data_IF_735820653200
#
_entry.id   IF_735820653200
#
_cell.length_a   1.000
_cell.length_b   1.000
_cell.length_c   1.000
_cell.angle_alpha   90.00
_cell.angle_beta   90.00
_cell.angle_gamma   90.00
#
_symmetry.space_group_name_H-M   'P 1'
#
loop_
_entity.id
_entity.type
_entity.pdbx_description
1 polymer ?
#
# COMPACT_ATOMS: atom_id res chain seq x y z
N UNK A 1 -18.41 -38.27 6.91
CA UNK A 1 -17.79 -37.82 5.43
C UNK A 1 -16.75 -36.29 5.66
N UNK A 2 -15.48 -36.31 5.84
CA UNK A 2 -15.05 -35.26 5.23
C UNK A 2 -14.72 -34.70 4.44
N UNK A 3 -15.68 -33.87 3.52
CA UNK A 3 -15.63 -33.79 2.25
C UNK A 3 -14.02 -33.39 1.89
N UNK A 4 -13.18 -34.12 1.51
CA UNK A 4 -11.63 -33.42 0.94
C UNK A 4 -11.71 -32.55 -0.47
N UNK A 5 -13.06 -31.17 -0.43
CA UNK A 5 -12.90 -30.08 -1.26
C UNK A 5 -12.39 -29.12 -1.14
N UNK A 6 -11.25 -28.79 -1.86
CA UNK A 6 -10.07 -27.75 -1.86
C UNK A 6 -10.53 -26.95 -3.05
N UNK A 7 -11.14 -25.70 -2.54
CA UNK A 7 -10.93 -24.53 -3.62
C UNK A 7 -10.64 -24.73 -4.65
N UNK A 8 -10.90 -24.52 -6.07
CA UNK A 8 -10.30 -23.82 -7.22
C UNK A 8 -9.14 -23.00 -7.05
N UNK A 9 -9.89 -22.01 -6.29
CA UNK A 9 -9.28 -20.35 -6.11
C UNK A 9 -7.82 -20.48 -5.29
N UNK A 10 -8.00 -21.47 -3.75
CA UNK A 10 -7.09 -21.41 -3.13
C UNK A 10 -5.77 -22.30 -3.51
N UNK A 11 -6.34 -23.57 -4.54
CA UNK A 11 -5.03 -24.23 -5.39
C UNK A 11 -4.46 -23.09 -6.18
N UNK A 12 -4.91 -22.48 -7.50
CA UNK A 12 -4.51 -21.23 -8.01
C UNK A 12 -3.49 -20.15 -7.58
N UNK A 13 -4.10 -19.61 -6.49
CA UNK A 13 -3.32 -19.16 -5.08
C UNK A 13 -2.36 -19.61 -4.50
N UNK A 14 -2.13 -21.14 -4.08
CA UNK A 14 -1.16 -21.51 -3.56
C UNK A 14 0.03 -21.54 -4.81
N UNK A 15 0.09 -22.07 -5.89
CA UNK A 15 0.87 -22.01 -7.07
C UNK A 15 1.50 -20.46 -7.45
N UNK A 16 0.64 -19.53 -7.23
CA UNK A 16 0.74 -18.27 -7.59
C UNK A 16 2.09 -17.68 -6.28
N UNK A 17 1.60 -17.64 -5.06
CA UNK A 17 2.61 -17.84 -3.88
C UNK A 17 3.74 -18.44 -4.24
N UNK A 18 3.84 -19.14 -4.35
CA UNK A 18 4.99 -20.89 -4.68
C UNK A 18 5.46 -19.63 -5.44
N UNK A 19 5.49 -19.63 -6.36
CA UNK A 19 6.37 -18.34 -7.89
C UNK A 19 6.72 -16.91 -6.87
N UNK A 20 5.96 -16.56 -5.82
CA UNK A 20 6.33 -15.18 -5.78
C UNK A 20 7.37 -15.23 -4.67
N UNK A 21 7.27 -16.39 -3.34
CA UNK A 21 8.20 -16.90 -2.28
C UNK A 21 9.49 -17.12 -3.22
N UNK A 22 8.98 -17.73 -4.36
CA UNK A 22 10.70 -18.21 -5.56
C UNK A 22 11.47 -16.82 -5.33
N UNK A 23 10.59 -15.88 -6.04
CA UNK A 23 10.87 -14.43 -6.47
C UNK A 23 11.58 -13.57 -5.53
N UNK A 24 10.95 -13.50 -4.46
CA UNK A 24 11.15 -12.78 -3.01
C UNK A 24 12.75 -13.59 -2.59
N UNK A 25 13.08 -14.61 -2.30
CA UNK A 25 14.10 -15.19 -1.93
C UNK A 25 15.07 -15.11 -2.99
N UNK A 26 14.64 -15.53 -4.26
CA UNK A 26 16.40 -14.68 -5.23
C UNK A 26 16.37 -13.71 -5.06
N UNK A 27 15.35 -12.28 -5.50
CA UNK A 27 15.70 -11.15 -4.89
C UNK A 27 16.40 -10.44 -3.63
N UNK A 28 16.49 -11.51 -2.55
CA UNK A 28 16.98 -11.32 -1.33
C UNK A 28 18.46 -11.85 -1.53
N UNK A 29 18.69 -13.18 -2.58
CA UNK A 29 19.98 -13.98 -2.66
C UNK A 29 20.88 -12.94 -3.50
N UNK A 30 20.44 -12.44 -4.54
CA UNK A 30 20.78 -11.12 -5.41
C UNK A 30 21.19 -10.00 -4.91
N UNK A 31 20.20 -9.54 -3.69
CA UNK A 31 20.57 -7.83 -2.65
C UNK A 31 22.27 -8.45 -2.60
N UNK A 32 22.42 -10.01 -1.31
CA UNK A 32 23.36 -10.10 -0.63
C UNK A 32 24.66 -10.18 -1.47
N UNK A 33 24.32 -10.44 -2.77
CA UNK A 33 25.35 -10.81 -3.63
C UNK A 33 25.69 -9.71 -4.32
N UNK A 34 25.11 -8.50 -4.75
CA UNK A 34 25.39 -7.52 -5.50
C UNK A 34 26.76 -6.55 -5.34
N UNK A 35 27.44 -6.94 -4.29
CA UNK A 35 28.66 -6.34 -4.07
C UNK A 35 30.01 -7.14 -4.76
N UNK A 36 29.88 -8.04 -5.04
CA UNK A 36 30.47 -8.90 -6.09
C UNK A 36 30.70 -8.66 -7.46
N UNK A 37 32.01 -8.92 -7.86
CA UNK A 37 32.30 -8.82 -9.89
C UNK A 37 31.04 -9.56 -9.90
N UNK A 38 30.55 -8.35 -11.29
CA UNK A 38 29.29 -8.64 -12.07
C UNK A 38 29.97 -10.20 -13.19
N UNK A 39 30.72 -10.54 -13.29
CA UNK A 39 31.11 -11.64 -13.61
C UNK A 39 31.03 -12.91 -13.36
N UNK A 40 31.16 -13.00 -12.37
CA UNK A 40 31.03 -14.14 -11.27
C UNK A 40 29.61 -14.65 -11.22
N UNK A 41 28.92 -13.42 -11.01
CA UNK A 41 27.13 -13.93 -10.78
C UNK A 41 26.60 -14.18 -11.86
N UNK A 42 27.09 -13.41 -13.20
CA UNK A 42 26.03 -14.16 -14.44
C UNK A 42 26.69 -15.43 -14.64
N UNK A 43 27.18 -15.68 -14.11
CA UNK A 43 28.24 -17.31 -14.23
C UNK A 43 27.59 -18.40 -13.31
N UNK A 44 27.08 -17.99 -12.23
CA UNK A 44 26.90 -18.80 -11.38
C UNK A 44 25.12 -18.52 -10.86
N UNK A 45 24.51 -17.65 -11.70
CA UNK A 45 23.25 -17.31 -11.71
C UNK A 45 22.16 -18.62 -11.85
N UNK A 46 22.95 -19.85 -13.23
CA UNK A 46 21.58 -21.01 -12.76
C UNK A 46 22.00 -21.86 -11.30
N UNK A 47 23.23 -21.54 -11.05
CA UNK A 47 23.58 -22.57 -9.83
C UNK A 47 23.03 -21.89 -8.27
N UNK A 48 23.21 -20.80 -8.40
CA UNK A 48 22.27 -20.13 -6.98
C UNK A 48 20.81 -20.36 -7.64
N UNK A 49 20.19 -20.47 -8.29
CA UNK A 49 18.62 -20.83 -8.99
C UNK A 49 18.43 -22.31 -8.56
N UNK A 50 19.22 -23.10 -9.01
CA UNK A 50 19.13 -24.74 -8.37
C UNK A 50 19.15 -24.85 -6.65
N UNK A 51 20.01 -24.04 -6.04
CA UNK A 51 20.46 -24.04 -4.94
C UNK A 51 18.86 -24.03 -4.24
N UNK A 52 18.54 -22.76 -4.32
CA UNK A 52 17.29 -22.13 -3.90
C UNK A 52 16.01 -22.58 -3.84
N UNK A 53 15.99 -23.54 -5.19
CA UNK A 53 14.64 -24.02 -5.41
C UNK A 53 14.74 -25.15 -4.84
N UNK A 54 16.21 -26.35 -5.03
CA UNK A 54 16.37 -27.39 -4.12
C UNK A 54 16.02 -26.99 -2.62
N UNK A 55 16.40 -26.25 -1.95
CA UNK A 55 16.39 -25.86 -1.00
C UNK A 55 14.88 -25.74 -0.13
N UNK A 56 13.94 -24.91 -0.88
CA UNK A 56 12.32 -24.94 -0.86
C UNK A 56 12.12 -26.00 -1.02
N UNK A 57 12.21 -27.07 -2.28
CA UNK A 57 11.41 -27.93 -2.14
C UNK A 57 12.00 -28.86 -1.24
N UNK A 58 12.84 -29.23 -0.59
CA UNK A 58 13.86 -29.89 0.44
C UNK A 58 13.29 -29.73 1.83
N UNK A 59 13.09 -28.11 2.00
CA UNK A 59 12.39 -27.82 2.99
C UNK A 59 10.86 -28.14 3.16
N UNK A 60 10.18 -28.06 2.29
CA UNK A 60 8.57 -27.87 1.46
C UNK A 60 8.04 -29.16 1.74
N UNK A 61 8.48 -29.96 0.47
CA UNK A 61 7.51 -31.19 0.15
C UNK A 61 8.52 -32.23 0.92
N UNK A 62 9.30 -32.49 1.13
CA UNK A 62 10.24 -33.59 1.65
C UNK A 62 9.76 -33.63 3.31
N UNK A 63 9.48 -32.76 3.89
CA UNK A 63 9.00 -32.51 5.25
C UNK A 63 7.66 -32.39 5.69
N UNK A 64 6.70 -32.03 4.81
CA UNK A 64 5.61 -31.48 5.18
C UNK A 64 4.57 -32.40 3.49
N UNK A 65 4.91 -32.69 2.53
CA UNK A 65 4.39 -33.32 1.27
C UNK A 65 3.34 -32.23 1.56
N UNK A 66 3.38 -30.71 1.11
CA UNK A 66 3.39 -29.87 1.05
C UNK A 66 4.08 -28.78 0.29
N UNK A 67 3.90 -27.80 -0.89
CA UNK A 67 4.92 -26.52 -0.95
C UNK A 67 4.58 -25.73 -0.20
N UNK A 68 5.21 -24.25 0.08
CA UNK A 68 5.20 -23.41 0.98
C UNK A 68 3.49 -22.82 0.68
N UNK A 69 3.22 -22.68 -0.55
CA UNK A 69 2.00 -21.64 -0.96
C UNK A 69 0.75 -22.53 -0.53
N UNK A 70 1.10 -23.93 -0.70
CA UNK A 70 -0.07 -24.85 -0.34
C UNK A 70 0.17 -25.35 0.98
N UNK A 71 1.31 -24.80 2.00
CA UNK A 71 0.73 -24.78 3.65
C UNK A 71 0.42 -23.84 4.32
N UNK A 72 0.85 -22.59 3.94
CA UNK A 72 0.04 -20.93 3.97
C UNK A 72 -1.67 -21.40 3.30
N UNK A 73 -2.16 -22.31 2.60
CA UNK A 73 -3.52 -22.08 2.54
C UNK A 73 -3.81 -23.25 2.89
N UNK A 74 -3.21 -24.34 3.85
CA UNK A 74 -3.55 -25.29 4.58
C UNK A 74 -3.91 -26.54 3.35
N UNK A 75 -3.40 -26.61 1.99
CA UNK A 75 -3.32 -27.86 1.47
C UNK A 75 -2.16 -28.62 1.56
N UNK A 76 -2.54 -29.81 1.27
CA UNK A 76 -1.13 -30.68 1.17
C UNK A 76 -1.84 -32.29 0.31
N UNK A 77 -0.25 -32.03 -0.34
CA UNK A 77 -0.61 -33.52 -1.09
C UNK A 77 -0.98 -35.07 -0.09
N UNK A 78 -1.67 -35.90 -0.85
CA UNK A 78 -2.36 -36.68 -0.13
C UNK A 78 -1.20 -37.93 -0.23
N UNK A 79 -0.57 -37.96 1.14
CA UNK A 79 0.48 -39.23 1.82
C UNK A 79 0.69 -40.27 0.77
N UNK A 80 -0.30 -40.85 1.01
CA UNK A 80 -0.55 -42.56 0.13
C UNK A 80 0.26 -42.63 -1.06
N UNK A 81 -0.77 -40.51 -1.92
CA UNK A 81 -0.17 -40.94 -3.61
C UNK A 81 1.39 -40.76 -3.52
N UNK A 82 1.98 -40.09 -2.56
CA UNK A 82 3.52 -39.84 -2.71
C UNK A 82 4.73 -40.80 -2.44
N UNK A 83 4.94 -41.87 -3.02
CA UNK A 83 6.45 -42.43 -2.91
C UNK A 83 7.46 -42.05 -3.42
N UNK A 84 8.21 -42.61 -2.99
CA UNK A 84 9.62 -41.96 -2.84
C UNK A 84 10.50 -41.93 -4.37
N UNK A 85 9.52 -42.91 -5.44
CA UNK A 85 10.02 -42.66 -6.52
C UNK A 85 9.30 -41.80 -7.53
N UNK A 86 8.10 -41.31 -7.33
CA UNK A 86 6.94 -39.75 -7.32
C UNK A 86 7.63 -38.96 -6.89
N UNK A 87 8.28 -38.65 -5.44
CA UNK A 87 8.97 -37.93 -5.26
C UNK A 87 10.25 -37.35 -6.17
N UNK A 88 11.06 -38.53 -6.04
CA UNK A 88 12.36 -38.04 -7.24
C UNK A 88 11.82 -37.31 -8.23
N UNK A 89 10.75 -38.00 -9.28
CA UNK A 89 10.20 -37.51 -10.51
C UNK A 89 9.65 -36.51 -10.51
N UNK A 90 9.05 -35.88 -9.05
CA UNK A 90 8.73 -34.58 -8.60
C UNK A 90 9.78 -33.88 -8.57
N UNK A 91 10.74 -34.02 -7.87
CA UNK A 91 11.76 -33.01 -7.89
C UNK A 91 12.98 -33.18 -9.40
N UNK A 92 12.85 -34.00 -10.32
CA UNK A 92 13.20 -33.86 -11.34
C UNK A 92 12.28 -33.37 -12.22
N UNK A 93 11.02 -33.21 -12.09
CA UNK A 93 10.48 -32.27 -13.46
C UNK A 93 10.05 -31.04 -12.87
N UNK A 94 10.62 -30.73 -11.69
CA UNK A 94 10.82 -29.39 -10.97
C UNK A 94 11.37 -28.68 -11.27
N UNK A 95 12.49 -29.01 -10.59
CA UNK A 95 13.62 -28.25 -10.04
C UNK A 95 14.86 -28.70 -11.33
N UNK A 96 14.92 -29.93 -11.33
CA UNK A 96 16.09 -30.25 -12.18
C UNK A 96 15.77 -30.19 -13.84
N UNK A 97 14.47 -30.52 -14.02
CA UNK A 97 14.86 -30.08 -15.55
C UNK A 97 14.33 -28.88 -15.69
N UNK A 98 14.37 -28.02 -14.81
CA UNK A 98 14.15 -26.40 -14.97
C UNK A 98 16.00 -25.89 -15.13
N UNK A 99 16.45 -26.19 -14.70
CA UNK A 99 18.21 -25.96 -14.38
C UNK A 99 18.34 -26.18 -15.24
N UNK A 100 18.18 -27.89 -16.12
CA UNK A 100 18.77 -28.74 -17.60
C UNK A 100 18.73 -27.57 -18.72
N UNK A 101 17.47 -26.65 -18.44
CA UNK A 101 16.78 -25.34 -19.38
C UNK A 101 17.68 -24.85 -19.40
N UNK A 102 18.11 -24.17 -18.24
CA UNK A 102 18.64 -22.58 -17.85
C UNK A 102 20.21 -23.52 -18.27
N UNK A 103 20.48 -24.23 -17.82
CA UNK A 103 22.11 -24.68 -18.79
C UNK A 103 22.52 -24.93 -20.14
N UNK A 104 21.18 -25.74 -20.65
CA UNK A 104 21.44 -25.28 -22.10
C UNK A 104 21.62 -24.43 -23.00
N UNK A 105 20.57 -23.57 -22.45
CA UNK A 105 20.44 -22.10 -22.30
C UNK A 105 21.76 -20.83 -22.57
N UNK A 106 21.82 -21.57 -21.24
CA UNK A 106 23.71 -20.39 -21.22
C UNK A 106 24.72 -20.95 -21.83
N UNK A 107 24.82 -22.26 -21.31
CA UNK A 107 26.03 -22.64 -22.22
C UNK A 107 26.01 -23.54 -23.60
N UNK A 108 24.52 -23.64 -24.57
CA UNK A 108 24.62 -24.34 -25.75
C UNK A 108 24.33 -23.29 -26.60
N UNK A 109 25.00 -21.79 -26.41
CA UNK A 109 24.36 -21.05 -27.27
C UNK A 109 24.84 -20.91 -28.68
N UNK A 110 25.77 -21.54 -29.27
CA UNK A 110 26.27 -22.27 -30.51
C UNK A 110 25.75 -22.99 -31.52
N UNK A 111 24.56 -23.84 -30.33
CA UNK A 111 23.85 -24.81 -31.81
C UNK A 111 22.27 -25.02 -31.74
N UNK A 112 22.61 -23.97 -33.33
CA UNK A 112 20.98 -23.38 -33.84
C UNK A 112 19.89 -24.20 -33.59
N UNK A 113 19.79 -25.66 -34.32
CA UNK A 113 19.31 -27.05 -34.01
C UNK A 113 18.89 -26.97 -32.89
N UNK A 114 19.70 -27.21 -31.76
CA UNK A 114 19.35 -27.75 -30.19
C UNK A 114 18.78 -26.24 -29.86
N UNK A 115 19.28 -24.98 -30.09
CA UNK A 115 18.19 -23.97 -29.80
C UNK A 115 16.70 -23.83 -29.73
N UNK A 116 16.44 -24.14 -31.43
CA UNK A 116 15.58 -24.79 -31.94
C UNK A 116 13.86 -25.25 -31.81
N UNK A 117 14.67 -26.55 -31.08
CA UNK A 117 14.14 -27.60 -30.08
C UNK A 117 14.17 -27.41 -29.27
N UNK A 118 14.66 -26.88 -28.17
CA UNK A 118 14.17 -26.47 -27.04
C UNK A 118 13.16 -25.43 -27.41
N UNK A 119 13.04 -24.23 -27.84
CA UNK A 119 11.77 -23.36 -28.00
C UNK A 119 10.82 -24.19 -28.72
N UNK A 120 10.69 -25.16 -30.08
CA UNK A 120 9.43 -25.69 -29.82
C UNK A 120 8.87 -26.83 -28.93
N UNK A 121 9.53 -27.22 -28.20
CA UNK A 121 9.36 -27.82 -26.93
C UNK A 121 8.74 -26.91 -26.00
N UNK A 122 9.03 -26.03 -25.66
CA UNK A 122 8.82 -24.80 -24.81
C UNK A 122 7.25 -24.69 -24.91
N UNK A 123 7.24 -24.18 -26.42
CA UNK A 123 5.72 -23.87 -27.26
C UNK A 123 4.50 -24.98 -27.01
N UNK A 124 5.29 -26.38 -26.73
CA UNK A 124 4.14 -27.46 -26.81
C UNK A 124 4.11 -27.56 -25.21
N UNK A 125 5.24 -27.40 -24.42
CA UNK A 125 4.73 -27.38 -23.18
C UNK A 125 3.69 -26.26 -22.85
N UNK A 126 3.77 -25.35 -23.53
CA UNK A 126 3.63 -24.11 -22.84
C UNK A 126 1.94 -24.20 -23.31
N UNK A 127 1.75 -24.72 -24.33
CA UNK A 127 0.33 -25.44 -24.88
C UNK A 127 -0.28 -26.14 -24.46
N UNK A 128 0.42 -27.50 -23.91
CA UNK A 128 -0.05 -28.43 -23.00
C UNK A 128 -0.16 -28.15 -21.70
N UNK A 129 0.20 -26.80 -20.88
CA UNK A 129 -0.18 -26.28 -19.46
C UNK A 129 -1.47 -25.53 -20.07
N UNK A 130 -1.66 -24.71 -20.91
CA UNK A 130 -2.80 -24.47 -20.80
C UNK A 130 -3.77 -24.94 -21.20
N UNK A 131 -3.77 -26.23 -22.11
CA UNK A 131 -4.86 -27.58 -22.16
C UNK A 131 -5.22 -28.06 -20.49
N UNK A 132 -4.21 -27.85 -19.86
CA UNK A 132 -3.99 -28.80 -18.79
C UNK A 132 -5.15 -27.84 -17.66
N UNK A 133 -4.47 -26.19 -17.68
CA UNK A 133 -5.60 -25.00 -17.24
C UNK A 133 -7.23 -25.42 -17.50
N UNK A 134 -7.31 -25.17 -18.98
CA UNK A 134 -8.98 -25.38 -19.10
C UNK A 134 -9.60 -27.02 -18.40
N UNK A 135 -8.78 -28.02 -18.67
CA UNK A 135 -8.85 -29.06 -17.87
C UNK A 135 -9.60 -29.11 -16.83
N UNK A 136 -8.45 -28.23 -15.60
CA UNK A 136 -8.04 -27.82 -14.34
C UNK A 136 -9.68 -26.69 -14.16
N UNK A 137 -9.79 -25.94 -14.93
CA UNK A 137 -10.75 -25.14 -14.36
C UNK A 137 -12.74 -25.88 -14.32
N UNK A 138 -12.54 -26.86 -15.61
CA UNK A 138 -14.12 -28.14 -15.65
C UNK A 138 -13.55 -28.86 -14.20
N UNK A 139 -12.37 -29.59 -14.11
CA UNK A 139 -12.22 -30.72 -13.04
C UNK A 139 -12.16 -30.13 -11.67
N UNK A 140 -11.34 -29.00 -11.30
CA UNK A 140 -11.11 -28.84 -10.06
C UNK A 140 -10.16 -29.49 -9.64
N UNK A 141 -9.34 -30.50 -10.47
CA UNK A 141 -7.91 -31.33 -9.85
C UNK A 141 -7.01 -31.58 -10.61
N UNK A 142 -5.49 -31.31 -9.99
CA UNK A 142 -4.47 -31.45 -10.44
C UNK A 142 -4.06 -29.86 -11.37
N UNK A 143 -3.98 -29.01 -10.54
CA UNK A 143 -3.67 -27.81 -11.07
C UNK A 143 -2.62 -27.35 -12.56
N UNK A 144 -1.57 -28.08 -11.75
CA UNK A 144 -0.21 -27.89 -12.42
C UNK A 144 -0.17 -29.63 -13.28
N UNK A 145 0.85 -29.20 -14.68
CA UNK A 145 0.87 -30.34 -15.50
C UNK A 145 1.89 -31.32 -14.89
N UNK A 146 2.53 -31.27 -14.10
CA UNK A 146 3.46 -32.02 -12.89
C UNK A 146 2.88 -32.67 -12.25
N UNK A 147 1.73 -32.29 -11.45
CA UNK A 147 0.80 -32.95 -11.07
C UNK A 147 -0.47 -34.13 -11.27
N UNK A 148 -0.74 -33.94 -12.73
CA UNK A 148 -1.41 -33.90 -13.93
C UNK A 148 -0.37 -35.53 -13.94
N UNK A 149 1.09 -35.45 -14.76
CA UNK A 149 1.85 -36.84 -14.77
C UNK A 149 1.96 -37.35 -13.95
N UNK A 150 1.93 -37.15 -12.55
CA UNK A 150 2.81 -37.59 -11.23
C UNK A 150 1.06 -38.35 -11.02
N UNK A 151 0.01 -38.01 -10.88
CA UNK A 151 -0.96 -38.03 -10.52
C UNK A 151 -1.66 -37.81 -9.48
N UNK A 152 -0.63 -36.69 -9.11
CA UNK A 152 -0.56 -36.26 -7.33
C UNK A 152 -2.56 -35.34 -7.39
N UNK A 153 -3.06 -36.22 -6.22
CA UNK A 153 -4.37 -34.91 -5.72
C UNK A 153 -3.84 -34.16 -5.01
N UNK A 154 -4.58 -33.18 -3.95
CA UNK A 154 -4.55 -32.15 -3.45
C UNK A 154 -5.63 -32.08 -2.02
N UNK A 155 -5.41 -32.25 -1.12
CA UNK A 155 -6.15 -32.70 0.04
C UNK A 155 -6.21 -30.91 1.11
N UNK A 156 -7.26 -30.88 1.58
CA UNK A 156 -7.23 -29.57 2.48
C UNK A 156 -7.09 -30.21 4.10
N UNK A 157 -6.40 -29.83 4.69
CA UNK A 157 -5.91 -29.90 6.06
C UNK A 157 -7.33 -29.44 6.85
N UNK A 158 -7.80 -28.17 6.53
CA UNK A 158 -8.87 -27.51 7.70
C UNK A 158 -9.93 -28.23 6.91
N UNK A 159 -10.45 -28.77 6.37
CA UNK A 159 -11.92 -29.12 5.74
C UNK A 159 -12.09 -28.31 4.61
N UNK A 160 -12.92 -28.32 4.29
CA UNK A 160 -13.98 -27.31 3.06
C UNK A 160 -14.79 -25.83 3.47
N UNK A 161 -14.00 -25.20 5.15
CA UNK A 161 -14.02 -24.17 5.57
C UNK A 161 -13.99 -23.40 3.76
N UNK A 162 -15.08 -22.53 3.52
CA UNK A 162 -15.06 -21.53 2.81
C UNK A 162 -14.48 -19.83 3.18
N UNK A 163 -13.35 -19.77 2.84
CA UNK A 163 -12.32 -18.82 2.86
C UNK A 163 -13.20 -17.20 2.86
N UNK A 164 -12.96 -16.71 4.28
CA UNK A 164 -13.50 -15.54 4.79
C UNK A 164 -12.65 -14.40 4.19
N UNK A 165 -13.18 -13.66 2.90
CA UNK A 165 -12.57 -13.01 2.25
C UNK A 165 -12.14 -11.41 3.60
N UNK A 166 -10.54 -11.23 3.71
CA UNK A 166 -10.27 -10.49 4.55
C UNK A 166 -10.45 -9.04 3.85
N UNK A 167 -12.15 -8.10 4.43
CA UNK A 167 -12.55 -7.04 4.07
C UNK A 167 -12.27 -5.63 4.92
N UNK A 168 -10.91 -6.16 5.95
CA UNK A 168 -10.48 -5.02 6.73
C UNK A 168 -9.57 -3.62 5.89
N UNK A 169 -9.20 -4.06 5.33
CA UNK A 169 -8.43 -3.41 3.95
C UNK A 169 -9.17 -2.45 3.24
N UNK A 170 -10.13 -3.21 2.74
CA UNK A 170 -11.19 -2.24 1.70
C UNK A 170 -11.98 -1.39 3.12
N UNK A 171 -12.55 -2.01 3.76
CA UNK A 171 -13.44 -1.04 4.84
C UNK A 171 -12.50 -0.49 5.44
N UNK A 172 -11.06 -0.62 5.71
CA UNK A 172 -10.53 1.19 6.47
C UNK A 172 -10.23 1.80 5.47
N UNK A 173 -9.88 1.78 4.03
CA UNK A 173 -9.77 2.76 2.76
C UNK A 173 -11.08 3.14 2.75
N UNK A 174 -12.23 2.63 2.76
CA UNK A 174 -13.60 3.38 2.72
C UNK A 174 -13.68 4.14 3.47
N UNK A 175 -13.72 4.05 4.63
CA UNK A 175 -13.47 4.57 6.34
C UNK A 175 -13.08 6.23 5.96
N UNK A 176 -11.76 5.50 5.62
CA UNK A 176 -10.86 6.70 5.67
C UNK A 176 -11.40 7.45 4.60
N UNK A 177 -11.90 7.27 3.25
CA UNK A 177 -11.91 7.85 2.11
C UNK A 177 -13.43 8.40 2.45
N UNK A 178 -14.19 7.97 2.99
CA UNK A 178 -15.17 9.09 3.18
C UNK A 178 -15.20 9.97 4.64
N UNK A 179 -14.28 9.37 5.70
CA UNK A 179 -13.86 10.72 6.60
C UNK A 179 -13.24 12.08 5.88
N UNK A 180 -12.48 11.63 5.16
CA UNK A 180 -11.78 12.71 4.58
C UNK A 180 -12.90 13.57 3.18
N UNK A 181 -13.74 13.06 2.52
CA UNK A 181 -15.13 14.01 1.65
C UNK A 181 -15.52 14.50 2.96
N UNK A 182 -16.27 14.16 4.51
CA UNK A 182 -17.00 14.51 5.32
C UNK A 182 -15.82 15.56 5.90
N UNK A 183 -14.59 16.16 5.83
CA UNK A 183 -13.31 16.92 6.55
C UNK A 183 -13.65 17.72 5.00
N UNK A 184 -13.34 17.22 4.21
CA UNK A 184 -13.22 18.63 2.93
C UNK A 184 -14.78 18.84 2.78
N UNK A 185 -16.05 19.06 3.27
CA UNK A 185 -17.16 19.48 3.06
C UNK A 185 -17.62 20.27 4.59
N UNK A 186 -16.72 19.77 5.68
CA UNK A 186 -16.79 20.59 6.74
C UNK A 186 -15.90 21.78 7.40
N UNK A 187 -14.69 21.53 6.55
CA UNK A 187 -13.38 22.27 7.09
C UNK A 187 -13.82 23.48 6.32
N UNK A 188 -14.54 23.89 5.54
CA UNK A 188 -14.72 25.07 4.69
C UNK A 188 -15.59 25.74 5.75
N UNK A 189 -16.82 24.96 6.12
CA UNK A 189 -18.43 25.88 7.03
C UNK A 189 -17.55 26.30 8.36
N UNK A 190 -16.51 25.64 8.70
CA UNK A 190 -16.19 25.98 9.90
C UNK A 190 -15.62 27.48 10.14
N UNK A 191 -16.06 28.68 10.13
CA UNK A 191 -15.24 29.57 10.25
C UNK A 191 -14.20 29.78 11.19
N UNK A 192 -12.51 29.60 10.69
CA UNK A 192 -11.48 30.03 11.04
C UNK A 192 -11.39 31.23 11.83
N UNK A 193 -12.32 32.17 11.74
CA UNK A 193 -11.72 33.23 12.73
C UNK A 193 -12.86 32.92 14.04
N UNK A 194 -13.69 32.90 14.01
CA UNK A 194 -14.58 32.93 14.81
C UNK A 194 -13.72 31.58 15.97
N UNK A 195 -13.26 30.27 15.56
CA UNK A 195 -12.82 29.57 16.21
C UNK A 195 -11.41 29.93 16.52
N UNK A 196 -10.29 30.56 15.74
CA UNK A 196 -9.20 31.09 16.57
C UNK A 196 -9.80 32.10 17.85
N UNK A 197 -11.12 32.89 17.36
CA UNK A 197 -11.16 33.72 18.85
C UNK A 197 -11.34 32.99 19.95
N UNK A 198 -12.69 32.05 19.53
CA UNK A 198 -12.93 31.26 21.31
C UNK A 198 -11.58 30.55 22.09
N UNK A 199 -10.86 29.88 21.20
CA UNK A 199 -9.71 28.90 21.28
C UNK A 199 -8.84 30.37 21.78
N UNK A 200 -8.64 31.29 21.46
CA UNK A 200 -7.66 32.35 22.41
C UNK A 200 -8.47 32.67 23.69
N UNK A 201 -9.68 32.80 23.74
CA UNK A 201 -10.38 33.84 24.86
C UNK A 201 -10.70 32.40 25.73
N UNK A 202 -10.42 31.02 25.54
CA UNK A 202 -10.55 30.48 26.30
C UNK A 202 -9.39 30.08 27.04
N UNK A 203 -8.24 30.01 26.08
CA UNK A 203 -6.80 30.30 26.78
C UNK A 203 -6.02 31.85 27.28
N UNK A 204 -6.96 32.73 27.88
CA UNK A 204 -5.94 34.00 28.15
C UNK A 204 -7.45 34.25 29.09
N UNK A 205 -7.31 34.04 30.47
CA UNK A 205 -7.95 34.80 31.88
C UNK A 205 -7.31 36.32 31.71
N UNK A 206 -7.92 36.73 32.00
CA UNK A 206 -8.40 38.26 32.15
C UNK A 206 -8.04 39.38 31.13
N UNK A 207 -8.88 40.03 30.56
CA UNK A 207 -8.85 40.80 30.18
C UNK A 207 -9.23 42.23 31.00
N UNK A 208 -8.14 43.22 31.22
CA UNK A 208 -8.06 44.45 31.93
C UNK A 208 -9.16 45.53 31.23
N UNK A 209 -9.92 46.50 31.64
CA UNK A 209 -10.52 47.42 30.99
C UNK A 209 -9.67 48.38 30.95
N UNK A 210 -9.59 49.00 29.54
CA UNK A 210 -8.64 50.39 29.50
C UNK A 210 -9.98 51.65 29.21
N UNK A 211 -9.46 52.57 29.94
CA UNK A 211 -10.05 54.24 29.79
C UNK A 211 -9.73 54.43 27.95
N UNK A 212 -10.94 55.04 27.20
CA UNK A 212 -10.60 55.17 26.36
C UNK A 212 -9.68 56.58 26.49
N UNK A 213 -8.49 56.89 25.76
CA UNK A 213 -7.95 57.60 25.75
C UNK A 213 -8.46 58.01 24.00
N UNK A 214 -7.89 59.78 24.14
CA UNK A 214 -7.86 60.61 22.43
C UNK A 214 -7.31 59.92 22.24
N UNK A 215 -7.94 59.62 20.59
CA UNK A 215 -7.04 59.34 19.51
C UNK A 215 -6.68 60.76 19.09
N UNK A 216 -5.14 60.23 18.58
CA UNK A 216 -4.06 61.40 18.01
C UNK A 216 -3.52 60.89 16.74
N UNK A 217 -3.84 61.04 15.27
CA UNK A 217 -2.93 60.38 14.22
C UNK A 217 -2.10 61.20 14.39
N UNK A 218 -1.11 60.88 14.34
CA UNK A 218 0.39 61.04 13.49
C UNK A 218 0.62 60.40 12.12
N UNK A 219 1.85 61.15 11.70
CA UNK A 219 2.07 60.59 10.55
C UNK A 219 2.80 59.45 10.49
N UNK A 220 3.16 58.73 11.72
CA UNK A 220 3.81 57.13 11.96
C UNK A 220 2.42 56.20 12.28
N UNK A 221 1.22 57.00 11.76
CA UNK A 221 0.10 55.49 12.44
C UNK A 221 0.22 54.73 11.75
N UNK A 222 0.28 53.43 12.39
CA UNK A 222 0.15 51.77 11.79
C UNK A 222 -1.10 51.42 11.98
N UNK A 223 -1.80 50.60 10.94
CA UNK A 223 -2.82 49.72 11.83
C UNK A 223 -2.45 48.60 12.03
N UNK A 224 -3.07 48.72 13.44
CA UNK A 224 -2.70 47.15 14.11
C UNK A 224 -3.17 45.87 13.97
N UNK A 225 -3.95 45.74 12.88
CA UNK A 225 -4.17 44.85 12.21
C UNK A 225 -2.97 44.20 10.90
N UNK A 226 -2.90 45.49 10.21
CA UNK A 226 -2.04 44.63 8.95
C UNK A 226 -0.64 45.39 9.14
N UNK A 227 -0.20 45.81 10.24
CA UNK A 227 1.15 46.75 10.48
C UNK A 227 1.34 47.66 9.25
N UNK A 228 0.72 48.13 8.35
CA UNK A 228 0.74 49.08 7.13
C UNK A 228 0.54 50.44 7.64
N UNK A 229 0.78 51.40 6.80
CA UNK A 229 0.09 52.82 6.70
C UNK A 229 -1.04 52.55 7.03
N UNK A 230 -2.05 53.47 7.38
CA UNK A 230 -3.37 53.14 7.38
C UNK A 230 -4.04 53.91 6.61
N UNK A 231 -5.05 53.14 6.12
CA UNK A 231 -5.71 53.78 4.72
C UNK A 231 -7.21 53.73 5.13
N UNK A 232 -7.51 55.27 4.82
CA UNK A 232 -9.06 55.72 5.21
C UNK A 232 -8.98 54.97 7.52
N UNK A 233 -8.61 55.86 7.89
CA UNK A 233 -8.92 55.54 9.55
C UNK A 233 -9.80 55.61 10.56
N UNK A 234 -9.96 53.84 10.93
CA UNK A 234 -11.42 54.27 11.51
C UNK A 234 -11.25 53.66 12.86
N UNK A 235 -11.84 53.99 13.71
CA UNK A 235 -11.75 53.17 14.86
C UNK A 235 -13.00 52.55 15.79
N UNK A 236 -13.05 51.37 16.14
CA UNK A 236 -14.00 50.69 17.03
C UNK A 236 -14.42 51.26 18.06
N UNK A 237 -14.46 52.36 18.22
CA UNK A 237 -14.29 52.83 20.14
C UNK A 237 -13.32 52.45 20.90
N UNK A 238 -12.66 51.60 20.64
CA UNK A 238 -11.04 51.67 21.54
C UNK A 238 -10.30 52.62 20.78
N UNK A 239 -9.52 53.17 21.78
CA UNK A 239 -7.80 54.08 21.30
C UNK A 239 -6.85 52.99 20.29
N UNK A 240 -7.42 52.36 19.52
CA UNK A 240 -7.00 51.83 18.43
C UNK A 240 -7.23 52.18 17.08
N UNK A 241 -6.38 52.21 16.24
CA UNK A 241 -6.57 52.97 14.80
C UNK A 241 -6.43 51.70 13.40
N UNK A 242 -7.31 51.27 12.98
CA UNK A 242 -7.63 50.45 11.64
C UNK A 242 -7.74 50.84 10.28
N UNK A 243 -6.98 50.46 9.09
CA UNK A 243 -8.03 50.52 8.06
C UNK A 243 -9.22 50.09 7.85
N UNK A 244 -9.79 51.19 6.78
CA UNK A 244 -11.76 50.59 7.02
C UNK A 244 -11.64 49.55 6.24
N UNK A 245 -10.72 48.95 5.57
CA UNK A 245 -10.56 47.64 4.39
C UNK A 245 -10.63 46.14 5.52
N UNK A 246 -9.79 46.66 6.38
CA UNK A 246 -9.33 45.51 7.56
C UNK A 246 -10.00 45.30 8.50
N UNK A 247 -10.81 46.64 8.99
CA UNK A 247 -11.96 46.54 10.02
C UNK A 247 -12.91 46.26 9.30
N UNK A 248 -13.63 46.65 8.28
CA UNK A 248 -14.86 46.06 7.43
C UNK A 248 -14.71 44.99 7.45
N UNK A 249 -13.57 43.86 6.57
CA UNK A 249 -13.44 42.66 6.45
C UNK A 249 -13.47 42.03 7.57
N UNK A 250 -12.83 42.11 8.70
CA UNK A 250 -13.07 41.69 9.85
C UNK A 250 -14.43 41.34 10.26
N UNK A 251 -15.20 42.44 10.41
CA UNK A 251 -16.03 42.32 10.67
C UNK A 251 -17.23 41.75 9.80
N UNK A 252 -17.41 41.31 9.07
CA UNK A 252 -17.79 40.60 7.97
C UNK A 252 -17.67 39.45 8.08
N UNK A 253 -16.42 39.13 8.34
CA UNK A 253 -15.59 37.46 8.64
C UNK A 253 -16.40 36.99 9.45
N UNK A 254 -16.30 37.77 11.06
CA UNK A 254 -16.62 37.56 12.18
C UNK A 254 -17.46 38.69 12.80
N UNK A 255 -19.03 38.90 13.03
CA UNK A 255 -19.76 39.96 13.70
C UNK A 255 -19.52 40.04 15.27
N UNK A 256 -18.52 39.21 15.65
CA UNK A 256 -17.95 39.50 16.99
C UNK A 256 -16.44 40.23 17.14
N UNK A 257 -15.89 40.72 16.04
CA UNK A 257 -14.39 40.79 16.05
C UNK A 257 -13.96 41.96 17.13
N UNK A 258 -12.71 41.32 17.75
CA UNK A 258 -12.19 42.00 19.08
C UNK A 258 -11.07 42.57 18.34
N UNK A 259 -10.66 43.79 19.07
CA UNK A 259 -9.39 44.37 18.80
C UNK A 259 -8.25 43.30 19.40
N UNK A 260 -7.65 43.31 18.40
CA UNK A 260 -5.88 42.41 19.05
C UNK A 260 -5.66 42.87 20.25
N UNK A 261 -4.85 43.97 20.04
CA UNK A 261 -4.52 44.65 21.44
C UNK A 261 -5.39 44.27 22.50
N UNK A 262 -6.74 45.47 22.95
CA UNK A 262 -7.27 45.35 23.81
C UNK A 262 -8.49 44.34 24.39
N UNK A 263 -8.92 43.70 23.10
CA UNK A 263 -10.22 42.65 23.41
C UNK A 263 -11.71 43.60 23.15
N UNK A 264 -11.60 44.95 22.88
CA UNK A 264 -12.75 45.54 23.12
C UNK A 264 -13.54 45.20 21.39
N UNK A 265 -15.05 45.29 21.84
CA UNK A 265 -15.86 44.92 20.78
C UNK A 265 -16.59 45.94 20.46
N UNK A 266 -17.02 46.34 19.73
CA UNK A 266 -18.01 47.32 19.32
C UNK A 266 -18.81 46.98 17.88
N UNK A 267 -19.62 47.01 17.51
CA UNK A 267 -20.52 46.69 16.40
C UNK A 267 -20.84 48.23 15.38
N UNK A 268 -20.46 49.00 16.10
CA UNK A 268 -20.05 50.48 15.69
C UNK A 268 -18.44 50.64 15.50
N UNK A 269 -18.20 51.45 14.53
CA UNK A 269 -16.86 51.82 14.01
C UNK A 269 -17.07 53.72 13.34
N UNK A 270 -16.09 54.49 13.97
CA UNK A 270 -15.95 55.69 13.49
C UNK A 270 -14.98 55.75 11.99
N UNK A 271 -14.97 57.25 11.45
CA UNK A 271 -13.94 57.55 10.68
C UNK A 271 -13.31 58.38 11.92
N UNK A 272 -11.99 58.19 12.10
CA UNK A 272 -11.12 58.87 13.04
C UNK A 272 -10.38 60.52 11.75
N UNK A 273 -11.18 61.40 12.37
CA UNK A 273 -10.99 62.81 11.66
C UNK A 273 -9.60 63.74 12.27
N UNK A 274 -8.60 63.54 11.10
CA UNK A 274 -7.42 64.57 11.62
C UNK A 274 -7.79 65.90 12.61
N UNK A 275 -7.56 66.18 14.02
CA UNK A 275 -7.67 67.17 14.03
C UNK A 275 -6.31 68.27 13.87
#
# INVERSE_FOLDING_TARGET
MKTNFVPRVNQLDSIQLDNEIGNILKEQIYNVIRNLPPGLLSRFQPEINLLASSALWNFSIRQSFATFGQQMLSITYEKDQLTPEKLKAHYFLTVALAYLKELAQFRLTGYMALQRTITTLENCLTCLNFLNFFRFLRTGRKPSLVDYVLRLDHRSIDGAKRRTIGYSYMTRELIWAGFMELLGFTIPIVNYHALKRRLRNLLRLEVRPQEVQRIVLGVESKCVYCNERVTLPHHMGCGHVFCYYCLKGNLLADSGFQCNVCDFKSGVFERVVAG
#
